data_IF_077367303779
#
_entry.id   IF_077367303779
#
_cell.length_a   1.000
_cell.length_b   1.000
_cell.length_c   1.000
_cell.angle_alpha   90.00
_cell.angle_beta   90.00
_cell.angle_gamma   90.00
#
_symmetry.space_group_name_H-M   'P 1'
#
loop_
_entity.id
_entity.type
_entity.pdbx_description
1 polymer ?
#
# COMPACT_ATOMS: atom_id res chain seq x y z
N UNK A 1 5.14 7.37 -26.18
CA UNK A 1 5.15 6.14 -25.63
C UNK A 1 4.78 6.66 -24.10
N UNK A 2 3.98 5.74 -23.51
CA UNK A 2 3.75 6.91 -21.94
C UNK A 2 5.42 5.91 -20.78
N UNK A 3 5.40 7.46 -20.47
CA UNK A 3 6.48 7.21 -19.33
C UNK A 3 5.72 6.32 -18.64
N UNK A 4 6.79 5.39 -18.63
CA UNK A 4 7.26 4.29 -17.18
C UNK A 4 7.87 5.17 -16.21
N UNK A 5 7.12 5.71 -15.09
CA UNK A 5 7.18 6.44 -13.92
C UNK A 5 7.76 5.39 -12.84
N UNK A 6 8.84 5.73 -12.84
CA UNK A 6 10.26 4.74 -11.90
C UNK A 6 8.60 4.39 -11.00
N UNK A 7 9.35 3.04 -10.28
CA UNK A 7 8.27 2.67 -9.29
C UNK A 7 8.75 3.60 -7.91
N UNK A 8 7.89 4.54 -7.52
CA UNK A 8 8.55 5.54 -6.66
C UNK A 8 9.06 4.97 -5.61
N UNK A 9 10.32 5.14 -5.48
CA UNK A 9 11.15 4.90 -3.85
C UNK A 9 10.06 4.98 -3.06
N UNK A 10 9.95 4.16 -2.14
CA UNK A 10 8.74 4.43 -1.23
C UNK A 10 9.69 4.90 0.20
N UNK A 11 9.33 6.19 0.01
CA UNK A 11 9.95 6.54 1.34
C UNK A 11 9.96 6.53 2.64
N UNK A 12 10.70 6.07 3.13
CA UNK A 12 11.01 5.43 4.45
C UNK A 12 9.99 5.80 5.64
N UNK A 13 8.87 5.46 6.02
CA UNK A 13 7.76 5.84 7.10
C UNK A 13 8.98 6.31 8.02
N UNK A 14 9.33 7.76 8.69
CA UNK A 14 9.69 7.95 9.58
C UNK A 14 8.65 7.86 11.09
N UNK A 15 9.11 7.05 12.32
CA UNK A 15 8.58 7.14 12.73
C UNK A 15 9.03 7.93 14.37
N UNK A 16 8.57 9.17 14.84
CA UNK A 16 8.84 9.83 15.86
C UNK A 16 8.63 9.12 17.12
N UNK A 17 8.99 9.66 18.02
CA UNK A 17 8.94 9.04 19.45
C UNK A 17 7.63 9.81 20.33
N UNK A 18 6.50 10.68 19.08
CA UNK A 18 5.15 10.88 19.68
C UNK A 18 4.54 9.79 19.09
N UNK A 19 4.53 9.15 18.27
CA UNK A 19 3.96 8.04 17.60
C UNK A 19 4.09 6.74 18.14
N UNK A 20 5.08 6.72 18.87
CA UNK A 20 5.44 5.32 19.86
C UNK A 20 4.97 5.55 21.09
N UNK A 21 4.55 6.87 21.38
CA UNK A 21 4.29 7.36 22.92
C UNK A 21 2.11 7.41 22.74
N UNK A 22 1.83 7.63 21.20
CA UNK A 22 0.55 7.23 21.16
C UNK A 22 -0.08 5.88 20.93
N UNK A 23 0.99 4.99 20.47
CA UNK A 23 1.04 3.79 19.87
C UNK A 23 0.59 2.89 21.93
N UNK A 24 1.52 3.24 22.53
CA UNK A 24 1.82 2.84 23.90
C UNK A 24 0.47 3.49 24.59
N UNK A 25 0.06 4.66 24.61
CA UNK A 25 -1.56 5.20 25.25
C UNK A 25 -2.48 4.52 24.76
N UNK A 26 -2.52 4.37 23.50
CA UNK A 26 -3.58 3.40 22.60
C UNK A 26 -3.72 2.05 23.71
N UNK A 27 -3.03 1.51 24.36
CA UNK A 27 -2.66 0.12 24.75
C UNK A 27 -2.81 0.24 26.23
N UNK A 28 -3.63 1.25 27.10
CA UNK A 28 -3.43 1.77 28.53
C UNK A 28 -1.81 2.18 29.07
N UNK A 29 -0.70 2.31 28.04
CA UNK A 29 0.34 1.99 28.90
C UNK A 29 1.17 0.45 28.57
N UNK A 30 0.55 -0.21 28.51
CA UNK A 30 0.77 -2.03 28.74
C UNK A 30 1.69 -2.29 27.05
N UNK A 31 2.93 -2.30 27.21
CA UNK A 31 3.96 -2.86 26.30
C UNK A 31 4.05 -4.03 25.94
N UNK A 32 3.50 -4.97 26.48
CA UNK A 32 3.19 -5.83 25.61
C UNK A 32 1.86 -6.27 24.99
N UNK A 33 1.10 -5.70 25.15
CA UNK A 33 -0.19 -5.75 24.22
C UNK A 33 -0.14 -4.50 23.17
N UNK A 34 1.08 -3.39 23.38
CA UNK A 34 1.49 -2.78 21.87
C UNK A 34 2.23 -3.29 21.22
N UNK A 35 3.69 -3.79 21.96
CA UNK A 35 4.25 -4.89 20.69
C UNK A 35 2.88 -6.65 20.11
N UNK A 36 2.24 -6.97 20.59
CA UNK A 36 1.32 -7.81 20.41
C UNK A 36 0.26 -6.74 18.67
N UNK A 37 -0.44 -5.71 19.53
CA UNK A 37 -1.09 -5.31 18.42
C UNK A 37 -0.35 -4.92 16.89
N UNK A 38 1.11 -4.31 17.46
CA UNK A 38 2.13 -3.91 16.10
C UNK A 38 2.51 -5.56 15.14
N UNK A 39 2.41 -6.54 15.87
CA UNK A 39 2.91 -7.04 14.90
C UNK A 39 1.35 -8.14 14.47
N UNK A 40 0.51 -8.00 14.97
CA UNK A 40 -0.78 -8.13 14.57
C UNK A 40 -1.29 -7.35 13.07
N UNK A 41 -0.63 -5.92 13.22
CA UNK A 41 -0.95 -5.16 12.49
C UNK A 41 0.42 -5.12 11.14
N UNK A 42 1.12 -5.28 11.63
CA UNK A 42 2.69 -5.69 10.45
C UNK A 42 1.85 -6.97 9.71
N UNK A 43 1.71 -8.23 9.97
CA UNK A 43 1.44 -9.36 9.63
C UNK A 43 -0.33 -9.36 8.43
N UNK A 44 -1.12 -8.21 9.55
CA UNK A 44 -2.26 -7.82 8.22
C UNK A 44 -2.08 -6.98 7.12
N UNK A 45 -1.31 -5.85 7.03
CA UNK A 45 -0.39 -5.65 6.02
C UNK A 45 0.19 -6.53 4.98
N UNK A 46 1.37 -7.58 5.64
CA UNK A 46 1.74 -8.34 4.88
C UNK A 46 0.66 -9.00 3.96
N UNK A 47 -0.73 -9.60 4.47
CA UNK A 47 -1.66 -10.33 3.72
C UNK A 47 -2.34 -9.44 2.89
N UNK A 48 -2.23 -8.17 2.96
CA UNK A 48 -3.15 -6.92 2.28
C UNK A 48 -2.11 -6.67 0.92
N UNK A 49 -1.29 -6.91 1.43
CA UNK A 49 -0.72 -6.23 0.16
C UNK A 49 -0.14 -7.18 -0.41
N UNK A 50 0.10 -8.72 -0.44
CA UNK A 50 -0.33 -9.79 -1.13
C UNK A 50 -1.36 -10.06 -1.97
N UNK A 51 -2.57 -9.95 -1.65
CA UNK A 51 -3.92 -9.89 -1.92
C UNK A 51 -3.96 -8.44 -3.07
N UNK A 52 -3.33 -7.69 -2.43
CA UNK A 52 -3.52 -6.50 -3.83
C UNK A 52 -2.12 -7.08 -5.06
N UNK A 53 -1.14 -7.33 -4.79
CA UNK A 53 -0.15 -7.81 -5.80
C UNK A 53 -1.25 -9.11 -6.63
N UNK A 54 -2.04 -9.90 -6.25
CA UNK A 54 -2.66 -10.75 -6.86
C UNK A 54 -3.76 -10.19 -7.17
N UNK A 55 -4.15 -9.31 -7.24
CA UNK A 55 -4.98 -8.22 -7.73
C UNK A 55 -4.83 -7.33 -8.99
N UNK A 56 -3.66 -6.86 -8.54
CA UNK A 56 -3.28 -6.20 -9.54
C UNK A 56 -2.23 -6.99 -11.30
N UNK A 57 -1.88 -8.26 -10.72
CA UNK A 57 -1.38 -9.32 -11.72
C UNK A 57 -2.48 -9.65 -12.22
N UNK A 58 -3.45 -10.26 -11.68
CA UNK A 58 -4.88 -10.27 -12.39
C UNK A 58 -5.07 -9.35 -13.76
N UNK A 59 -5.83 -8.07 -12.46
CA UNK A 59 -5.81 -7.22 -13.52
C UNK A 59 -4.78 -6.32 -14.79
N UNK A 60 -3.66 -6.90 -14.75
CA UNK A 60 -2.62 -6.94 -15.76
C UNK A 60 -2.86 -8.22 -16.89
N UNK A 61 -2.81 -9.17 -16.34
CA UNK A 61 -3.40 -10.67 -17.35
C UNK A 61 -4.37 -10.22 -17.97
N UNK A 62 -5.05 -9.57 -18.04
CA UNK A 62 -6.44 -9.27 -18.62
C UNK A 62 -6.61 -8.05 -19.79
N UNK A 63 -5.47 -7.61 -19.99
CA UNK A 63 -4.68 -6.95 -20.78
C UNK A 63 -5.81 -5.86 -21.39
N UNK A 64 -6.50 -5.71 -20.69
CA UNK A 64 -7.39 -4.55 -20.95
C UNK A 64 -6.59 -3.36 -21.55
N UNK A 65 -6.37 -1.93 -22.57
CA UNK A 65 -6.09 -1.23 -22.44
C UNK A 65 -7.39 -0.75 -22.50
N UNK A 66 -6.80 0.74 -21.56
CA UNK A 66 -7.76 1.72 -21.35
C UNK A 66 -8.33 2.67 -22.80
N UNK A 67 -9.33 1.79 -23.44
CA UNK A 67 -9.16 2.71 -24.75
C UNK A 67 -9.62 4.26 -24.48
N UNK A 68 -8.66 4.59 -25.02
CA UNK A 68 -8.75 6.30 -25.29
C UNK A 68 -9.89 6.41 -25.89
N UNK A 69 -11.07 6.98 -25.26
CA UNK A 69 -12.38 7.00 -25.82
C UNK A 69 -11.75 8.56 -26.60
N UNK A 70 -11.19 9.35 -27.48
CA UNK A 70 -11.08 10.27 -28.63
C UNK A 70 -9.53 9.87 -28.87
N UNK A 71 -10.40 9.55 -30.37
CA UNK A 71 -9.66 10.35 -31.33
C UNK A 71 -10.94 10.36 -32.60
N UNK A 72 -11.40 11.92 -33.02
CA UNK A 72 -12.12 11.79 -34.31
C UNK A 72 -11.40 11.77 -35.37
N UNK A 73 -11.83 11.59 -36.29
CA UNK A 73 -11.51 12.20 -37.44
C UNK A 73 -9.90 11.77 -38.29
N UNK A 74 -10.30 11.16 -39.40
CA UNK A 74 -10.34 10.61 -40.71
C UNK A 74 -10.81 9.69 -41.69
N UNK A 75 -11.43 9.63 -43.10
CA UNK A 75 -11.75 10.27 -44.01
C UNK A 75 -12.11 10.20 -45.00
#
# INVERSE_FOLDING_TARGET
MPSEQPPAEREPIAISEADVDEAIAACDGDLRATIKALLIGQQYLEVALEMARQEASWGYIRGRPSRRVGDAAQG
#
